data_IF_188052068064
#
_entry.id   IF_188052068064
#
_cell.length_a   1.000
_cell.length_b   1.000
_cell.length_c   1.000
_cell.angle_alpha   90.00
_cell.angle_beta   90.00
_cell.angle_gamma   90.00
#
_symmetry.space_group_name_H-M   'P 1'
#
loop_
_entity.id
_entity.type
_entity.pdbx_description
1 polymer ?
#
# COMPACT_ATOMS: atom_id res chain seq x y z
N UNK A 1 -8.67 -8.44 8.88
CA UNK A 1 -9.54 -8.88 7.33
C UNK A 1 -10.04 -6.98 6.83
N UNK A 2 -10.00 -6.75 5.48
CA UNK A 2 -10.53 -5.62 5.11
C UNK A 2 -11.59 -5.85 3.99
N UNK A 3 -13.12 -5.47 3.87
CA UNK A 3 -14.03 -5.55 2.84
C UNK A 3 -14.20 -4.16 2.55
N UNK A 4 -15.21 -4.18 1.25
CA UNK A 4 -15.84 -2.77 0.63
C UNK A 4 -16.01 -1.83 1.60
N UNK A 5 -16.78 -2.25 2.80
CA UNK A 5 -17.55 -1.33 4.35
C UNK A 5 -15.92 -0.69 4.68
N UNK A 6 -14.85 -1.46 4.73
CA UNK A 6 -13.90 -1.18 5.88
C UNK A 6 -13.08 -0.14 4.63
N UNK A 7 -13.31 1.03 3.83
CA UNK A 7 -12.87 1.13 3.30
C UNK A 7 -11.40 0.64 2.34
N UNK A 8 -11.43 0.40 1.94
CA UNK A 8 -10.37 -0.80 1.23
C UNK A 8 -8.90 0.46 0.23
N UNK A 9 -8.09 -0.44 -0.07
CA UNK A 9 -7.24 1.19 -0.92
C UNK A 9 -7.92 0.55 -2.28
N UNK A 10 -8.32 1.56 -2.85
CA UNK A 10 -8.61 2.04 -4.29
C UNK A 10 -7.01 1.76 -5.25
N UNK A 11 -6.81 1.17 -6.14
CA UNK A 11 -6.07 1.07 -7.15
C UNK A 11 -6.59 1.15 -8.29
N UNK A 12 -5.88 2.20 -9.09
CA UNK A 12 -6.33 2.55 -10.65
C UNK A 12 -4.60 2.07 -11.85
N UNK A 13 -5.47 0.40 -11.93
CA UNK A 13 -4.66 -0.15 -12.55
C UNK A 13 -4.06 0.53 -13.95
N UNK A 14 -2.56 0.03 -14.40
CA UNK A 14 -2.03 1.19 -15.84
C UNK A 14 -1.52 2.32 -15.19
N UNK A 15 -1.70 2.90 -13.86
CA UNK A 15 -1.32 4.60 -13.87
C UNK A 15 0.15 4.38 -13.35
N UNK A 16 0.94 3.14 -12.99
CA UNK A 16 2.38 3.24 -12.79
C UNK A 16 3.27 3.86 -13.73
N UNK A 17 2.44 4.04 -15.65
CA UNK A 17 3.14 3.53 -16.58
C UNK A 17 3.98 5.35 -17.10
N UNK A 18 4.93 5.21 -17.41
CA UNK A 18 5.66 6.66 -17.72
C UNK A 18 4.61 7.64 -19.08
N UNK A 19 3.96 7.16 -19.87
CA UNK A 19 2.60 6.96 -20.26
C UNK A 19 1.68 8.38 -19.58
N UNK A 20 1.17 7.10 -18.32
CA UNK A 20 0.32 7.90 -17.67
C UNK A 20 0.47 8.81 -16.93
N UNK A 21 1.57 8.94 -16.77
CA UNK A 21 2.00 10.03 -15.61
C UNK A 21 2.22 11.41 -16.64
N UNK A 22 2.63 11.08 -17.94
CA UNK A 22 2.77 12.21 -19.26
C UNK A 22 1.13 12.69 -19.22
N UNK A 23 0.20 11.78 -19.37
CA UNK A 23 -1.07 12.43 -19.38
C UNK A 23 -1.68 12.98 -18.54
N UNK A 24 -1.25 12.77 -17.29
CA UNK A 24 -1.50 13.55 -15.90
C UNK A 24 -0.55 14.57 -15.62
N UNK A 25 0.48 14.52 -15.98
CA UNK A 25 1.13 15.69 -16.10
C UNK A 25 0.53 17.19 -17.18
N UNK A 26 0.35 16.33 -18.12
CA UNK A 26 -0.01 17.23 -19.38
C UNK A 26 -1.81 18.09 -19.18
N UNK A 27 -2.38 17.66 -18.07
CA UNK A 27 -3.58 17.95 -17.33
C UNK A 27 -3.37 19.56 -16.66
N UNK A 28 -3.58 20.65 -17.60
CA UNK A 28 -3.70 22.07 -17.40
C UNK A 28 -5.08 22.50 -16.95
N UNK A 29 -5.95 21.68 -16.98
CA UNK A 29 -7.32 21.28 -16.09
C UNK A 29 -8.06 20.51 -15.04
N UNK A 30 -8.57 20.67 -14.33
CA UNK A 30 -9.37 19.90 -13.21
C UNK A 30 -10.40 18.81 -14.18
N UNK A 31 -10.91 19.17 -15.06
CA UNK A 31 -11.52 18.42 -15.43
C UNK A 31 -10.73 17.48 -16.96
N UNK A 32 -9.84 17.75 -16.99
CA UNK A 32 -9.18 16.61 -17.63
C UNK A 32 -8.36 15.59 -17.09
N UNK A 33 -7.81 15.88 -16.07
CA UNK A 33 -7.88 14.75 -14.63
C UNK A 33 -8.70 13.77 -14.39
N UNK A 34 -9.96 14.62 -14.15
CA UNK A 34 -11.38 14.17 -13.67
C UNK A 34 -11.25 12.93 -14.79
N UNK A 35 -11.81 13.20 -16.08
CA UNK A 35 -11.65 12.23 -17.49
C UNK A 35 -10.54 11.15 -17.30
N UNK A 36 -9.66 11.46 -17.14
CA UNK A 36 -8.67 10.57 -16.50
C UNK A 36 -8.89 9.59 -15.80
N UNK A 37 -9.43 9.90 -14.62
CA UNK A 37 -9.53 9.08 -13.38
C UNK A 37 -10.64 8.51 -13.67
N UNK A 38 -12.02 8.68 -14.06
CA UNK A 38 -12.99 8.54 -14.53
C UNK A 38 -13.10 6.53 -15.45
N UNK A 39 -12.18 7.17 -16.68
CA UNK A 39 -11.94 6.29 -17.60
C UNK A 39 -10.78 5.21 -16.90
N UNK A 40 -10.17 5.26 -15.91
CA UNK A 40 -8.98 4.14 -15.19
C UNK A 40 -9.95 2.93 -15.01
N UNK A 41 -9.21 1.87 -15.06
CA UNK A 41 -9.37 0.64 -14.76
C UNK A 41 -9.37 0.35 -13.08
N UNK A 42 -10.24 1.05 -12.27
CA UNK A 42 -10.11 0.90 -10.39
C UNK A 42 -10.53 -0.81 -10.10
N UNK A 43 -9.21 -1.06 -9.02
CA UNK A 43 -9.70 -2.30 -7.97
C UNK A 43 -9.62 -1.96 -6.75
N UNK A 44 -10.43 -2.28 -6.06
CA UNK A 44 -10.45 -2.38 -4.40
C UNK A 44 -9.53 -3.72 -3.83
N UNK A 45 -8.60 -3.36 -3.03
CA UNK A 45 -8.25 -4.13 -2.08
C UNK A 45 -8.66 -4.76 -1.08
N UNK A 46 -9.67 -5.66 -1.21
CA UNK A 46 -10.16 -6.50 -0.11
C UNK A 46 -9.15 -7.69 0.01
N UNK A 47 -8.88 -7.58 1.18
CA UNK A 47 -7.75 -8.69 1.91
C UNK A 47 -8.18 -9.53 3.22
N UNK A 48 -7.92 -10.34 2.95
CA UNK A 48 -8.50 -11.33 4.65
C UNK A 48 -6.94 -11.15 5.36
N UNK A 49 -7.11 -11.58 6.78
CA UNK A 49 -5.89 -11.59 7.55
C UNK A 49 -4.97 -12.53 7.06
N UNK A 50 -3.47 -11.81 7.12
CA UNK A 50 -2.50 -12.06 6.43
C UNK A 50 -2.00 -12.06 4.87
N UNK A 51 -3.40 -11.48 4.34
CA UNK A 51 -2.77 -11.27 2.90
C UNK A 51 -1.89 -9.98 2.59
N UNK A 52 -1.67 -9.52 1.56
CA UNK A 52 -1.25 -8.11 1.49
C UNK A 52 -1.15 -7.90 0.29
N UNK A 53 -1.01 -6.70 -0.01
CA UNK A 53 -1.07 -5.88 -1.82
C UNK A 53 -0.17 -5.61 -1.85
N UNK A 54 0.65 -6.03 -2.97
CA UNK A 54 1.75 -5.71 -3.36
C UNK A 54 1.71 -4.66 -4.55
N UNK A 55 2.28 -3.90 -5.19
CA UNK A 55 2.09 -2.69 -6.32
C UNK A 55 3.20 -1.87 -6.88
N UNK A 56 3.65 -1.22 -7.33
CA UNK A 56 4.53 -0.19 -7.87
C UNK A 56 4.32 0.96 -7.63
N UNK A 57 5.02 1.82 -6.39
CA UNK A 57 5.13 2.76 -5.93
C UNK A 57 4.30 4.37 -6.84
N UNK A 58 4.68 4.30 -8.07
CA UNK A 58 4.05 5.16 -9.04
C UNK A 58 2.41 4.96 -9.23
N UNK A 59 2.41 3.95 -8.99
CA UNK A 59 0.64 3.76 -9.52
C UNK A 59 -0.19 4.47 -8.50
N UNK A 60 -1.48 4.90 -9.16
CA UNK A 60 -2.30 5.96 -8.27
C UNK A 60 -3.10 4.99 -7.22
N UNK A 61 -3.31 5.26 -5.91
CA UNK A 61 -4.42 4.94 -5.10
C UNK A 61 -5.03 5.77 -4.42
N UNK A 62 -5.70 5.17 -3.83
CA UNK A 62 -6.56 6.09 -2.55
C UNK A 62 -6.97 5.42 -1.52
N UNK A 63 -7.01 5.21 -0.11
CA UNK A 63 -8.22 4.62 0.68
C UNK A 63 -9.61 5.13 0.71
N UNK A 64 -10.29 3.88 0.30
CA UNK A 64 -11.89 4.23 0.37
C UNK A 64 -12.51 4.86 1.48
N UNK A 65 -13.63 5.46 1.60
CA UNK A 65 -14.46 5.65 2.90
C UNK A 65 -14.69 5.02 3.46
N UNK A 66 -14.32 4.48 4.72
CA UNK A 66 -15.00 3.40 6.23
C UNK A 66 -16.32 3.67 6.40
N UNK A 67 -17.14 3.20 5.80
CA UNK A 67 -18.24 3.13 6.93
C UNK A 67 -18.68 2.10 7.76
N UNK A 68 -17.88 1.01 7.92
CA UNK A 68 -18.03 -0.07 9.00
C UNK A 68 -18.02 0.58 10.52
N UNK A 69 -18.28 -0.37 11.67
CA UNK A 69 -18.07 0.44 13.01
C UNK A 69 -16.15 -0.43 13.29
N UNK A 70 -15.79 -1.06 12.39
CA UNK A 70 -14.73 -1.26 13.19
C UNK A 70 -12.96 -0.29 11.98
N UNK A 71 -12.32 -0.45 13.32
CA UNK A 71 -10.95 0.15 12.80
C UNK A 71 -10.18 -0.34 11.22
N UNK A 72 -9.71 -0.12 10.80
CA UNK A 72 -8.81 -0.39 9.75
C UNK A 72 -7.29 -0.08 9.80
N UNK A 73 -6.06 -0.41 10.09
CA UNK A 73 -4.92 -0.14 10.05
C UNK A 73 -4.30 -1.21 9.40
N UNK A 74 -3.20 -0.61 8.83
CA UNK A 74 -2.71 -0.48 7.75
C UNK A 74 -0.90 -0.23 8.14
N UNK A 75 -0.30 -1.83 7.96
CA UNK A 75 0.81 -1.57 8.46
C UNK A 75 1.07 -1.94 6.51
N UNK A 76 2.82 -0.87 5.77
CA UNK A 76 3.16 -0.99 4.85
C UNK A 76 4.53 -0.90 4.83
N UNK A 77 5.07 -1.21 4.02
CA UNK A 77 6.74 -1.27 3.67
C UNK A 77 7.06 -1.04 2.24
N UNK A 78 7.92 -0.25 1.91
CA UNK A 78 8.00 0.46 0.62
C UNK A 78 10.02 -0.44 0.19
N UNK A 79 9.86 -1.47 -0.57
CA UNK A 79 11.26 -1.62 -1.45
C UNK A 79 11.74 -0.94 -2.18
N UNK A 80 12.83 -0.49 -2.15
CA UNK A 80 14.03 -0.04 -2.98
C UNK A 80 14.89 -0.79 -3.70
N UNK A 81 15.37 -0.67 -4.85
CA UNK A 81 16.84 -1.47 -5.40
C UNK A 81 17.93 -1.48 -4.88
N UNK A 82 18.47 -1.77 -4.63
CA UNK A 82 19.92 -1.53 -4.26
C UNK A 82 20.68 -0.62 -4.59
N UNK A 83 21.29 0.28 -4.59
CA UNK A 83 21.77 1.46 -4.78
C UNK A 83 21.15 2.11 -6.09
N UNK A 84 20.07 2.79 -6.04
CA UNK A 84 19.58 3.93 -6.27
C UNK A 84 20.24 4.89 -5.27
N UNK A 85 20.55 5.83 -6.50
CA UNK A 85 20.85 7.03 -5.83
C UNK A 85 19.72 7.86 -5.94
N UNK A 86 19.86 9.02 -4.64
CA UNK A 86 18.88 10.06 -4.81
C UNK A 86 18.05 9.78 -3.06
N UNK A 87 17.63 10.88 -2.61
CA UNK A 87 16.63 10.84 -1.08
C UNK A 87 15.11 10.90 -1.85
N UNK A 88 14.66 9.65 -1.40
CA UNK A 88 12.86 9.70 -1.12
C UNK A 88 12.74 10.90 -0.43
N UNK A 89 12.35 11.74 -1.26
CA UNK A 89 11.62 12.81 -0.57
C UNK A 89 10.72 12.79 0.56
N UNK A 90 10.40 11.68 0.98
CA UNK A 90 9.46 11.13 1.64
C UNK A 90 10.10 9.92 2.39
N UNK A 91 11.66 10.18 2.49
CA UNK A 91 12.27 8.97 2.80
C UNK A 91 11.93 7.97 3.67
N UNK A 92 11.51 8.27 4.82
CA UNK A 92 10.93 7.36 6.18
C UNK A 92 10.07 7.66 6.70
N UNK A 93 8.81 7.04 6.93
CA UNK A 93 7.40 6.90 7.38
C UNK A 93 7.79 6.13 9.39
N UNK A 94 9.34 5.21 9.21
CA UNK A 94 9.94 5.09 9.66
C UNK A 94 10.74 6.02 11.15
N UNK A 95 10.39 6.03 12.38
CA UNK A 95 10.82 6.79 13.33
C UNK A 95 12.31 6.52 13.32
N UNK A 96 13.14 8.34 13.13
CA UNK A 96 14.64 7.73 13.07
C UNK A 96 14.77 6.85 14.16
N UNK A 97 14.79 6.60 15.72
CA UNK A 97 15.18 5.91 16.74
C UNK A 97 15.24 4.59 16.40
N UNK A 98 14.80 4.22 15.39
CA UNK A 98 14.48 2.96 14.74
C UNK A 98 15.33 2.79 13.97
N UNK A 99 16.12 3.57 12.96
CA UNK A 99 16.77 3.36 12.21
C UNK A 99 18.34 2.58 11.91
N UNK A 100 18.44 1.54 11.48
CA UNK A 100 19.22 0.57 11.22
C UNK A 100 19.59 -0.69 12.88
N UNK A 101 18.52 -0.34 13.31
CA UNK A 101 18.37 -0.99 14.42
C UNK A 101 16.70 -2.32 13.95
N UNK A 102 16.61 -2.58 13.14
CA UNK A 102 15.23 -3.57 12.22
C UNK A 102 16.21 -4.00 11.38
N UNK A 103 15.89 -5.26 10.70
CA UNK A 103 16.02 -5.77 9.90
C UNK A 103 14.98 -7.12 9.83
N UNK A 104 14.66 -7.03 8.25
CA UNK A 104 13.81 -8.18 8.24
C UNK A 104 14.45 -9.96 8.65
N UNK A 105 15.27 -10.02 9.12
CA UNK A 105 15.65 -11.26 9.59
C UNK A 105 15.32 -11.05 10.51
N UNK A 106 15.72 -10.34 11.94
CA UNK A 106 14.81 -10.19 12.95
C UNK A 106 13.20 -10.89 13.45
N UNK A 107 12.40 -10.37 12.47
CA UNK A 107 10.93 -10.39 12.59
C UNK A 107 11.08 -12.11 11.75
N UNK A 108 11.97 -12.85 11.32
CA UNK A 108 11.80 -14.22 10.84
C UNK A 108 11.73 -15.03 12.11
N UNK A 109 12.74 -14.87 13.19
CA UNK A 109 12.93 -15.68 14.26
C UNK A 109 12.16 -15.16 15.50
N UNK A 110 11.56 -13.99 15.41
CA UNK A 110 10.63 -13.71 16.21
C UNK A 110 9.07 -14.49 15.63
N UNK A 111 9.03 -14.98 14.75
CA UNK A 111 7.73 -15.59 14.02
C UNK A 111 7.61 -17.06 14.43
N UNK A 112 8.84 -17.70 14.24
CA UNK A 112 9.05 -19.19 14.68
C UNK A 112 8.59 -19.29 16.46
N UNK A 113 9.24 -18.15 17.11
CA UNK A 113 8.72 -18.50 18.58
C UNK A 113 7.56 -18.01 18.60
N UNK A 114 6.32 -17.17 17.82
CA UNK A 114 5.32 -17.17 18.26
C UNK A 114 3.95 -18.23 18.15
N UNK A 115 4.21 -19.15 17.36
CA UNK A 115 3.19 -20.10 17.49
C UNK A 115 3.42 -21.19 18.86
N UNK A 116 2.13 -20.70 19.91
CA UNK A 116 1.55 -21.21 21.05
C UNK A 116 0.81 -22.02 20.24
N UNK A 117 1.03 -23.35 20.00
CA UNK A 117 -0.04 -24.37 19.99
C UNK A 117 -1.69 -23.65 20.03
N UNK A 118 -2.19 -23.13 18.73
CA UNK A 118 -3.98 -22.85 19.03
C UNK A 118 -4.22 -24.43 18.43
N UNK A 119 -4.67 -24.92 20.64
CA UNK A 119 -5.46 -26.18 20.43
C UNK A 119 -6.58 -25.69 20.13
N UNK A 120 -7.46 -26.01 18.83
CA UNK A 120 -9.29 -25.98 18.77
C UNK A 120 -9.73 -26.71 19.97
N UNK A 121 -10.86 -25.74 20.22
CA UNK A 121 -11.50 -26.59 21.19
C UNK A 121 -12.80 -27.01 20.82
N UNK A 122 -13.26 -28.38 20.82
CA UNK A 122 -14.11 -28.83 20.42
C UNK A 122 -15.12 -28.45 19.70
#
# INVERSE_FOLDING_TARGET
HVDMNMGPTLFLRGTHTKAAHAMLGACRTPSVAQSFLAASDVRAAVLRCGEASLYDRRLLHAGGRNSSWATRVLFYLTFRTAGTVGDPWNANSLRSELRGKLSLHQLRDRSAEALPMMRTPC
#
